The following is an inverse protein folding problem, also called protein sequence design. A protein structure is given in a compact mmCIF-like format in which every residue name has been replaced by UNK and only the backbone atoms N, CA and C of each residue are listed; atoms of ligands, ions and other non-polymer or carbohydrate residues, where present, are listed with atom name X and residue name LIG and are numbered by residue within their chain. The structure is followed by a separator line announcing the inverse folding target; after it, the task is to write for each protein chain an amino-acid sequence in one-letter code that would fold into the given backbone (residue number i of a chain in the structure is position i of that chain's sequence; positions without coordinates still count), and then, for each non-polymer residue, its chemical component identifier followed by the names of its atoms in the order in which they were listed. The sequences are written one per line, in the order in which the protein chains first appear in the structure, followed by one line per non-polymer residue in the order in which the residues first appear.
data_IF_937538544308
#
_entry.id   IF_937538544308
#
_cell.length_a   1.000
_cell.length_b   1.000
_cell.length_c   1.000
_cell.angle_alpha   90.00
_cell.angle_beta   90.00
_cell.angle_gamma   90.00
#
_symmetry.space_group_name_H-M   'P 1'
#
loop_
_entity.id
_entity.type
_entity.pdbx_description
1 polymer ?
#
# COMPACT_ATOMS: atom_id res chain seq x y z
N UNK A 1 9.18 10.85 -1.14
CA UNK A 1 10.00 10.29 -1.06
C UNK A 1 9.89 8.37 -0.35
N UNK A 2 10.14 7.22 -0.90
CA UNK A 2 10.33 6.18 -0.41
C UNK A 2 11.50 4.98 -0.26
N UNK A 3 12.17 4.59 -0.06
CA UNK A 3 13.45 3.49 -0.39
C UNK A 3 12.48 2.21 -0.63
N UNK A 4 12.99 1.77 -1.74
CA UNK A 4 12.99 0.05 -1.86
C UNK A 4 13.90 -1.10 -2.22
N UNK A 5 13.57 -2.26 -1.74
CA UNK A 5 14.60 -3.00 -1.72
C UNK A 5 14.64 -3.59 -3.72
N UNK A 6 16.02 -3.40 -3.72
CA UNK A 6 16.61 -3.47 -4.82
C UNK A 6 17.90 -4.62 -4.71
N UNK A 7 18.29 -5.32 -5.84
CA UNK A 7 19.25 -6.61 -5.51
C UNK A 7 20.91 -5.52 -6.18
N UNK A 8 21.50 -6.32 -6.74
CA UNK A 8 22.59 -5.92 -7.33
C UNK A 8 22.28 -5.11 -8.68
N UNK A 9 20.99 -5.63 -9.14
CA UNK A 9 20.64 -4.99 -10.61
C UNK A 9 18.98 -4.29 -10.49
N UNK A 10 18.57 -3.52 -10.82
CA UNK A 10 17.34 -2.81 -10.99
C UNK A 10 16.00 -4.22 -11.23
N UNK A 11 15.51 -4.87 -10.43
CA UNK A 11 14.70 -6.58 -10.99
C UNK A 11 13.38 -5.84 -11.27
N UNK A 12 12.51 -6.93 -12.13
CA UNK A 12 11.01 -6.52 -12.72
C UNK A 12 10.47 -5.83 -11.15
N UNK A 13 10.28 -5.97 -9.94
CA UNK A 13 9.45 -5.34 -8.60
C UNK A 13 9.30 -4.06 -9.06
N UNK A 14 10.67 -3.36 -8.57
CA UNK A 14 11.50 -1.78 -9.22
C UNK A 14 10.75 -1.36 -10.58
N UNK A 15 11.02 -2.17 -11.58
CA UNK A 15 10.73 -1.74 -12.58
C UNK A 15 8.96 -1.53 -12.95
N UNK A 16 8.49 -3.21 -12.57
CA UNK A 16 7.10 -2.33 -12.66
C UNK A 16 6.56 -1.36 -11.74
N UNK A 17 6.72 -1.45 -10.46
CA UNK A 17 6.69 0.25 -9.71
C UNK A 17 6.67 1.22 -11.06
N UNK A 18 7.56 1.43 -11.29
CA UNK A 18 8.33 2.82 -12.17
C UNK A 18 6.89 2.90 -13.50
N UNK A 19 7.31 1.63 -14.32
CA UNK A 19 5.88 1.93 -15.52
C UNK A 19 4.40 1.88 -14.99
N UNK A 20 3.99 1.57 -13.28
CA UNK A 20 3.04 2.36 -13.22
C UNK A 20 2.56 3.53 -12.94
N UNK A 21 3.65 3.92 -12.18
CA UNK A 21 4.15 5.36 -12.11
C UNK A 21 4.32 6.09 -13.38
N UNK A 22 4.97 5.90 -14.47
CA UNK A 22 5.17 6.29 -15.72
C UNK A 22 3.48 6.34 -16.48
N UNK A 23 2.63 5.50 -16.34
CA UNK A 23 1.88 5.25 -17.08
C UNK A 23 0.50 6.46 -16.35
N UNK A 24 0.72 6.35 -14.96
CA UNK A 24 0.03 7.36 -14.07
C UNK A 24 -0.33 8.49 -14.28
N UNK A 25 1.11 9.21 -15.02
CA UNK A 25 1.45 10.52 -15.14
C UNK A 25 1.78 11.19 -17.14
N UNK A 26 1.69 9.58 -17.56
CA UNK A 26 1.73 9.72 -19.24
C UNK A 26 2.92 9.31 -19.81
N UNK A 27 4.05 9.84 -18.84
CA UNK A 27 5.58 9.36 -19.47
C UNK A 27 5.54 8.11 -19.74
N UNK A 28 6.37 8.26 -21.29
CA UNK A 28 6.54 6.83 -22.13
C UNK A 28 7.71 6.51 -21.93
N UNK A 29 8.96 7.22 -21.36
CA UNK A 29 9.84 6.86 -20.93
C UNK A 29 10.43 7.54 -19.96
N UNK A 30 11.46 6.63 -19.36
CA UNK A 30 12.78 7.45 -18.66
C UNK A 30 14.00 7.84 -19.24
N UNK A 31 14.85 8.66 -18.54
CA UNK A 31 15.72 8.86 -18.98
C UNK A 31 16.42 8.67 -17.71
N UNK A 32 18.30 8.22 -18.15
CA UNK A 32 18.47 7.51 -17.00
C UNK A 32 20.12 8.45 -17.59
N UNK A 33 21.02 8.44 -16.24
CA UNK A 33 22.71 8.83 -15.88
C UNK A 33 23.13 7.45 -15.28
N UNK A 34 24.54 6.99 -15.53
CA UNK A 34 24.97 6.64 -14.64
C UNK A 34 25.78 7.30 -13.73
N UNK A 35 26.48 7.61 -12.88
CA UNK A 35 26.94 8.66 -11.76
C UNK A 35 28.62 7.74 -11.71
N UNK A 36 29.26 9.05 -11.63
CA UNK A 36 30.98 8.64 -11.55
C UNK A 36 31.54 8.26 -12.81
N UNK A 37 30.31 8.18 -13.84
CA UNK A 37 31.48 7.83 -15.08
C UNK A 37 31.34 9.27 -16.27
N UNK A 38 32.05 9.82 -16.92
CA UNK A 38 32.56 11.18 -17.55
C UNK A 38 31.17 11.40 -18.35
N UNK A 39 31.04 13.06 -18.35
CA UNK A 39 29.26 13.12 -18.73
C UNK A 39 28.95 13.52 -20.42
N UNK A 40 28.91 11.76 -20.94
CA UNK A 40 28.70 11.56 -22.02
C UNK A 40 26.80 11.38 -21.52
N UNK A 41 26.27 12.57 -21.52
CA UNK A 41 24.85 11.93 -20.97
C UNK A 41 24.14 11.97 -22.67
N UNK A 42 24.26 10.33 -22.52
CA UNK A 42 23.20 9.73 -23.38
C UNK A 42 22.04 9.61 -22.91
N UNK A 43 20.75 10.65 -23.12
CA UNK A 43 19.66 10.12 -22.80
C UNK A 43 19.20 8.93 -23.91
N UNK A 44 19.41 8.11 -23.27
CA UNK A 44 18.43 6.45 -24.25
C UNK A 44 17.19 6.78 -23.47
N UNK A 45 16.19 6.62 -24.21
CA UNK A 45 14.73 6.36 -23.49
C UNK A 45 15.00 4.00 -23.34
N UNK A 46 15.57 4.36 -21.70
CA UNK A 46 15.18 2.72 -21.16
C UNK A 46 14.36 2.39 -21.20
N UNK A 47 13.26 0.78 -21.66
CA UNK A 47 12.33 0.69 -21.16
C UNK A 47 12.43 0.47 -19.36
N UNK A 48 11.44 0.40 -18.90
CA UNK A 48 11.39 0.36 -17.86
C UNK A 48 12.30 -0.82 -16.90
N UNK A 49 12.31 -1.97 -17.72
CA UNK A 49 12.70 -3.24 -17.25
C UNK A 49 14.37 -3.43 -17.53
N UNK A 50 14.61 -2.38 -18.01
CA UNK A 50 16.40 -2.64 -18.43
C UNK A 50 17.19 -2.51 -17.11
N UNK A 51 17.90 -3.59 -17.46
CA UNK A 51 18.62 -4.34 -16.43
C UNK A 51 19.66 -2.76 -15.99
N UNK A 52 19.31 -2.21 -15.10
CA UNK A 52 20.40 -0.85 -14.62
C UNK A 52 21.37 -1.36 -13.79
N UNK A 53 22.38 -0.98 -13.29
CA UNK A 53 23.44 -1.21 -12.13
C UNK A 53 23.64 0.27 -11.76
N UNK A 54 23.77 0.36 -10.05
CA UNK A 54 24.30 1.49 -9.41
C UNK A 54 25.22 1.54 -9.77
N UNK A 55 25.71 3.14 -10.03
CA UNK A 55 25.13 4.04 -9.17
C UNK A 55 24.41 5.11 -10.68
N UNK A 56 23.30 4.97 -10.26
CA UNK A 56 22.62 5.15 -11.42
C UNK A 56 21.42 6.00 -11.33
N UNK A 57 20.86 7.26 -11.32
CA UNK A 57 19.55 8.01 -11.25
C UNK A 57 18.59 7.94 -12.70
N UNK A 58 17.70 7.66 -12.96
CA UNK A 58 16.64 7.79 -13.68
C UNK A 58 15.75 8.77 -13.25
N UNK A 59 15.41 9.49 -14.39
CA UNK A 59 14.00 10.19 -14.08
C UNK A 59 12.88 10.53 -15.55
N UNK A 60 11.79 10.81 -15.13
CA UNK A 60 10.63 11.08 -16.29
C UNK A 60 11.15 12.37 -16.79
N UNK A 61 11.07 12.94 -18.07
CA UNK A 61 10.79 13.77 -18.97
C UNK A 61 10.91 14.88 -18.22
N UNK A 62 9.70 15.13 -17.62
CA UNK A 62 8.90 16.53 -16.96
C UNK A 62 8.80 16.12 -15.81
N UNK A 63 9.84 15.54 -15.43
CA UNK A 63 10.79 15.78 -13.85
C UNK A 63 9.25 15.24 -12.90
N UNK A 64 8.75 14.49 -13.21
CA UNK A 64 7.35 14.10 -12.19
C UNK A 64 8.08 12.76 -11.28
N UNK A 65 8.58 12.48 -11.78
CA UNK A 65 9.54 11.87 -10.80
C UNK A 65 11.16 11.12 -11.07
N UNK A 66 11.56 10.48 -10.00
CA UNK A 66 13.13 10.17 -9.96
C UNK A 66 13.22 9.04 -9.52
N UNK A 67 14.31 8.02 -9.79
CA UNK A 67 14.93 6.87 -9.10
C UNK A 67 16.13 6.97 -8.87
N UNK A 68 16.64 6.88 -7.84
CA UNK A 68 17.96 6.76 -7.81
C UNK A 68 18.52 5.62 -6.83
N UNK A 69 19.17 4.76 -7.79
CA UNK A 69 20.14 3.63 -7.22
C UNK A 69 21.42 3.51 -7.06
N UNK A 70 21.37 4.17 -5.80
CA UNK A 70 22.77 4.54 -5.01
C UNK A 70 24.11 3.14 -5.14
N UNK A 71 23.30 2.20 -4.83
CA UNK A 71 24.39 1.12 -4.64
C UNK A 71 23.50 -0.30 -3.91
N UNK A 72 24.00 -1.47 -4.82
CA UNK A 72 23.31 -2.99 -4.55
C UNK A 72 22.24 -2.83 -2.99
N UNK A 73 21.53 -3.59 -2.96
CA UNK A 73 20.45 -3.63 -1.97
C UNK A 73 19.40 -2.74 -1.78
N UNK A 74 19.38 -1.54 -2.79
CA UNK A 74 18.13 -0.17 -2.72
C UNK A 74 18.48 0.43 -3.40
N UNK A 75 16.91 0.80 -4.00
CA UNK A 75 16.42 2.25 -4.72
C UNK A 75 15.90 3.62 -4.08
N UNK A 76 16.06 4.95 -4.64
CA UNK A 76 15.01 5.40 -3.14
C UNK A 76 14.17 5.99 -4.83
N UNK A 77 12.69 6.14 -4.61
CA UNK A 77 12.07 6.72 -5.18
C UNK A 77 11.38 7.47 -4.65
N UNK A 78 11.52 9.02 -5.76
CA UNK A 78 10.42 10.35 -5.85
C UNK A 78 9.52 10.12 -6.57
N UNK A 79 8.32 11.07 -6.31
CA UNK A 79 7.42 11.81 -7.41
C UNK A 79 6.88 12.38 -6.97
N UNK A 80 5.68 12.65 -7.76
CA UNK A 80 4.45 13.84 -7.96
C UNK A 80 3.36 12.74 -7.29
N UNK A 81 2.40 13.02 -6.40
CA UNK A 81 1.41 12.48 -6.16
C UNK A 81 0.70 11.78 -6.83
N UNK A 82 0.36 11.52 -7.52
CA UNK A 82 0.04 10.95 -8.98
C UNK A 82 0.85 9.28 -9.61
N UNK A 83 2.29 9.84 -9.87
CA UNK A 83 2.94 9.30 -9.49
C UNK A 83 3.30 8.35 -8.35
N UNK A 84 3.19 8.63 -7.31
CA UNK A 84 3.93 7.87 -6.03
C UNK A 84 2.93 6.98 -5.90
N UNK A 85 1.46 7.21 -5.82
CA UNK A 85 -0.10 6.49 -5.85
C UNK A 85 0.61 5.55 -6.42
N UNK A 86 0.57 5.70 -8.01
CA UNK A 86 0.95 4.15 -8.82
C UNK A 86 1.84 3.32 -8.46
N UNK A 87 3.06 4.24 -8.68
CA UNK A 87 4.00 3.16 -8.08
C UNK A 87 4.43 2.43 -6.98
N UNK A 88 3.64 3.08 -5.82
CA UNK A 88 3.35 2.37 -4.40
C UNK A 88 2.59 2.55 -4.10
N UNK A 89 1.57 1.52 -4.35
CA UNK A 89 0.13 1.07 -4.04
C UNK A 89 -0.55 0.77 -3.02
N UNK A 90 0.83 0.33 -2.29
CA UNK A 90 0.86 -0.06 -0.89
C UNK A 90 0.90 1.12 -0.16
N UNK A 91 0.97 2.68 -0.13
CA UNK A 91 1.19 3.65 0.64
C UNK A 91 2.93 4.19 0.80
N UNK A 92 3.51 5.17 0.85
CA UNK A 92 5.01 5.19 1.02
C UNK A 92 4.96 4.84 2.39
N UNK A 93 4.24 5.03 3.71
CA UNK A 93 4.81 4.50 4.89
C UNK A 93 4.72 2.85 5.39
N UNK A 94 4.05 2.10 3.98
CA UNK A 94 4.19 0.31 4.25
C UNK A 94 5.04 0.19 3.51
N UNK A 95 5.26 0.76 2.08
CA UNK A 95 6.80 0.50 1.61
C UNK A 95 8.09 0.84 2.57
N UNK A 96 8.10 2.15 3.62
CA UNK A 96 9.39 2.31 4.35
C UNK A 96 9.33 1.22 5.27
N UNK A 97 8.43 0.51 6.29
CA UNK A 97 8.12 -0.33 6.92
C UNK A 97 8.33 -1.91 6.11
N UNK A 98 8.20 -2.61 5.00
CA UNK A 98 8.48 -3.16 4.23
C UNK A 98 10.27 -3.06 4.02
N UNK A 99 10.84 -2.29 3.96
CA UNK A 99 12.04 -1.89 3.13
C UNK A 99 12.76 -1.59 4.88
N UNK A 100 12.74 -1.59 5.82
CA UNK A 100 12.99 -1.84 7.44
C UNK A 100 13.08 -3.15 7.74
N UNK A 101 12.23 -4.00 7.30
CA UNK A 101 11.92 -5.20 7.61
C UNK A 101 13.28 -6.02 6.93
N UNK A 102 13.06 -5.97 5.24
CA UNK A 102 14.17 -6.31 4.12
C UNK A 102 15.47 -6.05 4.91
N UNK A 103 16.14 -4.44 5.05
CA UNK A 103 17.14 -3.88 5.75
C UNK A 103 17.87 -4.73 6.87
N UNK A 104 17.10 -5.36 8.24
CA UNK A 104 16.61 -6.18 8.90
C UNK A 104 17.54 -7.44 8.92
N UNK A 105 16.57 -8.43 7.70
CA UNK A 105 16.82 -9.47 6.72
C UNK A 105 18.22 -9.60 6.19
N UNK A 106 18.78 -8.39 5.66
CA UNK A 106 20.10 -8.54 4.95
C UNK A 106 21.08 -7.73 5.96
N UNK A 107 20.99 -7.41 7.13
CA UNK A 107 22.16 -6.56 7.49
C UNK A 107 23.63 -7.45 7.68
N UNK A 108 23.53 -8.60 7.48
CA UNK A 108 24.63 -9.43 7.84
C UNK A 108 25.46 -9.07 6.04
N UNK A 109 24.77 -9.16 5.61
CA UNK A 109 25.38 -8.68 3.89
C UNK A 109 25.91 -7.01 3.53
N UNK A 110 24.78 -6.54 3.99
CA UNK A 110 24.60 -5.03 3.77
C UNK A 110 24.01 -4.31 4.91
N UNK A 111 25.12 -3.47 5.93
CA UNK A 111 24.94 -3.56 6.90
C UNK A 111 24.39 -1.60 6.93
N UNK A 112 24.63 -1.41 5.94
CA UNK A 112 24.50 0.09 5.39
C UNK A 112 23.34 0.10 4.90
N UNK A 113 21.93 -0.65 4.81
CA UNK A 113 20.60 -0.48 4.29
C UNK A 113 20.14 -0.22 5.73
N UNK A 114 20.86 -0.59 7.04
CA UNK A 114 20.03 -0.04 8.36
C UNK A 114 20.05 1.50 8.32
N UNK A 115 21.06 1.94 8.02
CA UNK A 115 21.62 3.41 8.06
C UNK A 115 20.07 4.18 7.01
N UNK A 116 20.15 3.90 6.30
CA UNK A 116 18.76 3.85 5.12
C UNK A 116 17.67 3.55 5.75
N UNK A 117 17.47 2.77 6.07
CA UNK A 117 16.10 2.16 7.21
C UNK A 117 15.88 3.31 7.99
N UNK A 118 16.69 3.66 8.85
CA UNK A 118 16.00 4.47 10.25
C UNK A 118 16.22 5.69 9.32
N UNK A 119 16.93 6.38 8.38
CA UNK A 119 16.53 7.45 7.67
C UNK A 119 15.24 7.49 6.82
N UNK A 120 14.18 6.93 6.48
CA UNK A 120 13.45 6.67 5.79
C UNK A 120 12.42 6.00 7.04
N UNK A 121 12.43 5.86 8.35
CA UNK A 121 11.51 5.36 8.68
C UNK A 121 9.87 5.49 8.43
N UNK A 122 9.15 4.62 8.80
CA UNK A 122 7.72 5.29 8.58
C UNK A 122 6.93 6.25 9.53
N UNK A 123 6.54 7.34 9.04
CA UNK A 123 6.25 7.81 9.87
C UNK A 123 4.54 7.70 11.09
N UNK A 124 3.91 6.93 10.30
CA UNK A 124 3.18 6.04 11.58
C UNK A 124 3.30 4.87 12.35
N UNK A 125 3.14 4.94 12.97
CA UNK A 125 3.04 3.64 14.28
C UNK A 125 1.86 2.78 13.39
N UNK A 126 2.01 1.85 13.09
CA UNK A 126 0.89 0.56 12.92
C UNK A 126 -0.21 0.13 13.87
N UNK A 127 -1.39 0.09 13.98
CA UNK A 127 -2.22 0.09 15.23
C UNK A 127 -3.09 -1.66 14.88
N UNK A 128 -2.46 -2.20 16.13
CA UNK A 128 -2.68 -3.88 16.31
C UNK A 128 -4.40 -3.95 16.59
N UNK A 129 -5.01 -3.12 17.26
CA UNK A 129 -6.49 -3.08 18.01
C UNK A 129 -7.35 -1.66 17.51
N UNK A 130 -8.22 -2.19 17.20
CA UNK A 130 -9.52 -0.71 16.53
C UNK A 130 -9.50 0.11 17.94
N UNK A 131 -8.88 -0.39 18.96
CA UNK A 131 -9.32 1.08 20.34
C UNK A 131 -7.91 1.49 20.24
N UNK A 132 -7.18 1.50 19.28
CA UNK A 132 -6.03 2.24 19.07
C UNK A 132 -5.62 3.48 17.87
N UNK A 133 -6.88 2.73 16.90
CA UNK A 133 -7.28 3.75 16.04
C UNK A 133 -8.32 5.08 16.56
N UNK A 134 -7.40 6.59 15.81
CA UNK A 134 -7.79 7.73 16.49
C UNK A 134 -9.64 8.10 15.57
N UNK A 135 -10.34 8.53 16.03
CA UNK A 135 -11.63 8.71 15.39
C UNK A 135 -11.50 9.63 14.43
N UNK A 136 -10.55 10.28 14.11
CA UNK A 136 -10.24 11.43 12.74
C UNK A 136 -9.46 10.64 11.60
N UNK A 137 -9.34 9.05 11.38
CA UNK A 137 -8.83 8.79 10.68
C UNK A 137 -9.34 8.23 9.36
N UNK A 138 -8.63 7.45 8.52
CA UNK A 138 -9.55 6.42 7.34
C UNK A 138 -9.54 5.33 7.93
N UNK A 139 -8.96 4.65 8.35
CA UNK A 139 -9.21 3.26 9.42
C UNK A 139 -10.26 3.19 10.29
N UNK A 140 -10.45 4.47 10.98
CA UNK A 140 -12.07 4.66 11.94
C UNK A 140 -12.63 4.77 11.02
N UNK A 141 -13.10 5.58 10.06
CA UNK A 141 -13.95 5.46 8.87
C UNK A 141 -14.16 3.92 8.53
N UNK A 142 -13.23 3.07 8.36
CA UNK A 142 -13.25 1.66 7.75
C UNK A 142 -13.91 1.12 8.67
N UNK A 143 -13.97 1.06 10.02
CA UNK A 143 -14.26 0.58 11.10
C UNK A 143 -15.84 1.07 11.15
N UNK A 144 -16.13 1.99 11.05
CA UNK A 144 -17.38 2.50 11.11
C UNK A 144 -18.53 1.85 10.20
N UNK A 145 -17.71 2.02 8.96
CA UNK A 145 -18.54 1.08 7.72
C UNK A 145 -18.88 -0.24 8.18
N UNK A 146 -17.64 -0.88 8.62
CA UNK A 146 -17.58 -2.38 8.77
C UNK A 146 -18.74 -2.56 9.63
N UNK A 147 -19.22 -1.87 10.59
CA UNK A 147 -20.32 -1.72 11.61
C UNK A 147 -21.35 -1.76 10.97
N UNK A 148 -21.59 -0.73 10.25
CA UNK A 148 -22.98 -0.49 9.43
C UNK A 148 -23.52 -1.29 8.78
N UNK A 149 -22.69 -1.77 7.81
CA UNK A 149 -22.74 -3.08 7.15
C UNK A 149 -22.94 -4.38 7.46
N UNK A 150 -22.33 -4.62 8.89
CA UNK A 150 -22.63 -6.19 9.43
C UNK A 150 -24.15 -5.77 10.15
N UNK A 151 -24.52 -4.40 10.62
CA UNK A 151 -26.07 -4.40 11.46
C UNK A 151 -27.01 -3.86 10.11
N UNK A 152 -26.70 -4.33 9.03
CA UNK A 152 -27.47 -3.68 8.07
C UNK A 152 -28.07 -2.63 7.66
N UNK A 153 -27.52 -1.75 8.31
CA UNK A 153 -28.02 -0.44 8.00
C UNK A 153 -27.45 0.66 6.49
N UNK A 154 -26.23 -0.32 6.03
CA UNK A 154 -25.43 0.46 4.95
C UNK A 154 -25.68 -0.92 3.75
N UNK A 155 -26.25 -0.42 2.40
CA UNK A 155 -26.22 -1.59 1.20
C UNK A 155 -25.00 -2.04 0.35
N UNK A 156 -24.95 -3.00 0.34
CA UNK A 156 -23.24 -4.04 -0.38
C UNK A 156 -22.54 -3.14 -1.15
N UNK A 157 -23.41 -2.20 -2.18
CA UNK A 157 -23.31 -1.16 -3.37
C UNK A 157 -22.12 -0.40 -2.71
N UNK A 158 -23.08 -0.03 -1.67
CA UNK A 158 -22.50 1.54 -0.69
C UNK A 158 -20.82 1.49 -0.22
N UNK A 159 -21.69 0.29 0.53
CA UNK A 159 -20.41 -0.40 1.95
C UNK A 159 -19.01 -0.31 0.59
N UNK A 160 -19.12 -1.23 -0.52
CA UNK A 160 -18.06 -1.89 -1.35
C UNK A 160 -17.19 -0.28 -1.98
N UNK A 161 -18.34 0.85 -2.92
CA UNK A 161 -17.49 1.63 -3.21
C UNK A 161 -16.66 2.86 -2.12
N UNK A 162 -17.99 2.89 -0.96
CA UNK A 162 -17.10 3.52 -0.14
C UNK A 162 -15.71 3.03 0.44
N UNK A 163 -15.75 1.63 1.12
CA UNK A 163 -14.32 0.77 1.49
C UNK A 163 -13.66 1.06 0.65
N UNK A 164 -13.31 0.77 -0.91
CA UNK A 164 -11.88 0.97 -1.53
C UNK A 164 -11.66 2.59 -2.02
N UNK A 165 -12.77 3.63 -1.77
CA UNK A 165 -12.60 5.20 -1.40
C UNK A 165 -11.47 5.37 -0.21
N UNK A 166 -12.14 4.58 0.70
CA UNK A 166 -11.44 4.68 2.74
C UNK A 166 -9.90 4.18 2.39
N UNK A 167 -9.82 3.49 1.88
CA UNK A 167 -8.72 2.37 1.75
C UNK A 167 -7.75 3.17 0.85
N UNK A 168 -8.00 3.64 -0.01
CA UNK A 168 -7.34 4.93 -0.69
C UNK A 168 -6.59 6.23 0.22
N UNK A 169 -7.75 6.90 1.17
CA UNK A 169 -7.55 8.00 1.98
C UNK A 169 -6.42 7.26 3.09
N UNK A 170 -6.60 5.97 3.43
CA UNK A 170 -5.68 5.71 4.53
C UNK A 170 -4.17 5.37 4.25
N UNK A 171 -3.93 5.05 2.82
CA UNK A 171 -2.67 4.46 2.29
C UNK A 171 -2.25 6.03 2.01
N UNK A 172 -3.11 7.03 1.41
CA UNK A 172 -2.51 8.27 1.32
C UNK A 172 -1.82 9.32 2.66
N UNK A 173 -2.88 8.71 3.46
CA UNK A 173 -2.19 9.06 4.89
C UNK A 173 -1.09 8.77 5.56
N UNK A 174 -0.89 7.54 4.94
CA UNK A 174 0.23 6.41 5.67
C UNK A 174 0.08 5.79 6.95
N UNK A 175 -1.40 6.01 7.02
CA UNK A 175 -1.96 5.05 7.93
C UNK A 175 -1.91 3.51 8.07
N UNK A 176 -1.62 2.76 8.92
CA UNK A 176 -0.84 1.62 8.94
C UNK A 176 -1.62 0.90 10.54
N UNK A 177 -1.67 -0.69 9.49
CA UNK A 177 -2.57 -1.58 10.53
C UNK A 177 -1.51 -2.68 10.88
N UNK A 178 -1.90 -3.21 11.69
CA UNK A 178 -1.01 -4.82 11.91
C UNK A 178 -1.48 -5.63 12.58
N UNK A 179 -1.34 -7.24 12.82
CA UNK A 179 -1.95 -7.92 13.38
C UNK A 179 -3.28 -8.18 13.09
N UNK A 180 -4.27 -8.76 14.30
CA UNK A 180 -5.79 -8.94 14.05
C UNK A 180 -6.24 -7.67 13.60
N UNK A 181 -6.09 -6.34 13.54
CA UNK A 181 -6.72 -5.53 12.76
C UNK A 181 -6.19 -5.45 10.83
N UNK A 182 -5.33 -5.88 11.27
CA UNK A 182 -4.50 -6.11 9.61
C UNK A 182 -5.28 -6.84 9.06
N UNK A 183 -5.08 -7.68 9.54
CA UNK A 183 -5.98 -9.19 8.84
C UNK A 183 -7.48 -8.98 9.02
N UNK A 184 -8.08 -8.45 10.01
CA UNK A 184 -9.38 -8.20 9.68
C UNK A 184 -9.22 -7.32 8.08
N UNK A 185 -9.24 -6.03 8.13
CA UNK A 185 -9.01 -5.71 6.66
C UNK A 185 -8.64 -6.06 5.84
N UNK A 186 -7.80 -6.63 5.72
CA UNK A 186 -7.03 -7.88 4.73
C UNK A 186 -8.44 -9.03 4.09
N UNK A 187 -9.02 -9.27 4.93
CA UNK A 187 -9.92 -10.20 4.65
C UNK A 187 -11.00 -9.62 4.25
N UNK A 188 -11.39 -8.24 4.49
CA UNK A 188 -12.47 -7.64 3.73
C UNK A 188 -12.02 -7.55 2.64
N UNK A 189 -10.98 -7.21 2.24
CA UNK A 189 -10.30 -6.93 0.74
C UNK A 189 -10.59 -8.00 -0.17
N UNK A 190 -10.36 -9.00 0.56
CA UNK A 190 -10.62 -10.38 -0.30
C UNK A 190 -12.23 -10.38 -0.50
N UNK A 191 -12.75 -10.37 0.77
CA UNK A 191 -14.54 -10.79 -0.03
C UNK A 191 -14.88 -10.04 -0.58
N UNK A 192 -14.35 -8.61 -0.77
CA UNK A 192 -15.00 -7.40 -1.60
C UNK A 192 -14.02 -7.77 -3.03
N UNK A 193 -13.00 -8.43 -3.07
CA UNK A 193 -12.34 -8.88 -4.48
C UNK A 193 -13.55 -10.02 -5.16
N UNK A 194 -14.13 -10.50 -4.00
CA UNK A 194 -14.87 -11.93 -4.93
C UNK A 194 -16.64 -11.40 -4.76
N UNK A 195 -16.90 -9.85 -4.68
CA UNK A 195 -18.25 -9.40 -4.71
C UNK A 195 -18.45 -7.96 -5.96
N UNK A 196 -18.97 -8.84 -6.65
CA UNK A 196 -19.61 -7.66 -8.14
C UNK A 196 -20.52 -6.84 -7.80
N UNK A 197 -20.46 -5.40 -7.78
CA UNK A 197 -21.35 -4.42 -7.25
C UNK A 197 -22.21 -4.11 -8.23
N UNK A 198 -22.30 -4.63 -9.68
CA UNK A 198 -23.35 -4.78 -10.57
C UNK A 198 -23.77 -6.20 -11.42
N UNK A 199 -24.88 -6.25 -11.02
CA UNK A 199 -25.86 -7.77 -10.90
C UNK A 199 -25.55 -8.17 -11.99
N UNK A 200 -25.42 -7.55 -13.02
CA UNK A 200 -25.24 -8.06 -14.69
C UNK A 200 -23.99 -8.67 -14.66
N UNK A 201 -23.01 -8.37 -14.23
CA UNK A 201 -21.87 -8.86 -14.73
C UNK A 201 -21.25 -9.46 -13.50
N UNK A 202 -21.91 -10.09 -12.77
CA UNK A 202 -21.90 -11.47 -11.42
C UNK A 202 -21.28 -12.43 -12.60
N UNK A 203 -20.28 -12.94 -12.08
CA UNK A 203 -20.04 -14.59 -12.03
C UNK A 203 -21.10 -15.56 -11.46
N UNK A 204 -20.99 -16.67 -11.31
CA UNK A 204 -21.16 -17.64 -10.60
C UNK A 204 -21.01 -17.92 -9.48
N UNK A 205 -19.45 -17.17 -9.53
CA UNK A 205 -18.62 -17.78 -8.36
C UNK A 205 -18.45 -16.23 -7.22
N UNK A 206 -19.09 -15.43 -8.03
CA UNK A 206 -18.96 -14.06 -6.96
C UNK A 206 -19.71 -14.36 -5.96
N UNK A 207 -19.42 -13.45 -4.70
CA UNK A 207 -20.20 -13.60 -3.58
C UNK A 207 -22.05 -12.38 -3.84
N UNK A 208 -23.15 -13.48 -3.43
CA UNK A 208 -24.46 -12.34 -3.03
C UNK A 208 -24.17 -11.52 -2.25
N UNK A 209 -24.77 -10.05 -2.09
CA UNK A 209 -24.96 -9.22 -1.01
C UNK A 209 -24.95 -9.74 0.21
N UNK A 210 -25.82 -10.81 0.42
CA UNK A 210 -26.33 -11.61 1.92
C UNK A 210 -24.81 -12.14 2.17
N UNK A 211 -24.58 -12.75 0.98
CA UNK A 211 -23.53 -14.32 1.65
C UNK A 211 -22.24 -13.53 1.71
N UNK A 212 -21.66 -12.06 0.82
CA UNK A 212 -20.91 -11.02 1.60
C UNK A 212 -21.14 -10.37 3.14
N UNK A 213 -22.24 -9.92 3.37
CA UNK A 213 -22.68 -9.69 4.98
C UNK A 213 -22.71 -10.69 5.96
N UNK A 214 -22.92 -11.32 5.78
CA UNK A 214 -22.67 -13.21 6.35
C UNK A 214 -20.88 -13.52 7.05
N UNK A 215 -20.26 -13.19 5.51
CA UNK A 215 -19.09 -13.64 6.00
C UNK A 215 -18.40 -12.60 6.68
N UNK A 216 -18.54 -10.97 6.02
CA UNK A 216 -17.96 -10.05 6.92
C UNK A 216 -18.77 -10.07 8.82
N UNK A 217 -19.94 -10.47 8.95
CA UNK A 217 -20.40 -10.32 10.68
C UNK A 217 -19.69 -11.68 10.85
N UNK A 218 -19.38 -12.73 10.34
CA UNK A 218 -18.61 -13.80 11.30
C UNK A 218 -17.24 -13.16 11.22
N UNK A 219 -16.78 -12.94 10.45
CA UNK A 219 -14.97 -12.47 10.51
C UNK A 219 -15.19 -11.00 11.55
N UNK A 220 -15.65 -10.28 11.85
CA UNK A 220 -15.82 -9.36 12.39
C UNK A 220 -16.04 -10.06 14.31
N UNK A 221 -16.89 -10.91 14.44
CA UNK A 221 -16.98 -11.30 15.29
C UNK A 221 -16.35 -12.48 16.20
N UNK A 222 -15.74 -13.15 15.30
CA UNK A 222 -14.57 -13.58 15.50
C UNK A 222 -13.33 -12.97 16.01
N UNK A 223 -13.17 -12.06 15.37
CA UNK A 223 -12.26 -10.81 16.11
C UNK A 223 -12.57 -10.69 17.48
N UNK A 224 -13.90 -11.08 17.76
CA UNK A 224 -14.22 -10.02 18.80
C UNK A 224 -13.82 -8.84 19.15
N UNK A 225 -14.72 -7.90 18.00
CA UNK A 225 -14.46 -5.99 18.20
C UNK A 225 -15.33 -5.97 18.30
N UNK A 226 -16.86 -6.98 18.61
CA UNK A 226 -17.98 -6.21 18.96
C UNK A 226 -17.96 -5.28 20.21
N UNK A 227 -18.53 -4.18 20.42
CA UNK A 227 -18.97 -3.48 21.89
C UNK A 227 -19.67 -4.64 22.60
N UNK A 228 -18.82 -5.16 24.21
CA UNK A 228 -20.01 -5.86 24.31
C UNK A 228 -21.24 -4.60 25.16
N UNK A 229 -22.26 -5.30 24.84
CA UNK A 229 -23.53 -4.53 24.90
C UNK A 229 -23.74 -4.92 26.61
N UNK A 230 -22.90 -3.75 27.25
CA UNK A 230 -23.37 -3.89 29.18
C UNK A 230 -24.64 -3.95 29.20
N UNK A 231 -25.27 -5.46 29.74
CA UNK A 231 -26.46 -5.40 30.37
C UNK A 231 -26.13 -4.80 31.53
N UNK A 232 -27.46 -3.46 31.92
CA UNK A 232 -27.34 -3.34 32.76
C UNK A 232 -28.29 -4.06 33.39
N UNK A 233 -27.26 -4.35 35.20
CA UNK A 233 -27.94 -5.19 35.61
C UNK A 233 -29.67 -4.33 36.38
N UNK A 234 -30.83 -5.47 36.30
CA UNK A 234 -31.66 -5.43 36.93
C UNK A 234 -31.55 -5.79 38.14
N UNK A 235 -31.67 -4.70 39.36
CA UNK A 235 -31.95 -4.70 40.47
C UNK A 235 -33.35 -4.33 40.90
N UNK A 236 -33.86 -6.07 41.31
CA UNK A 236 -35.33 -6.17 42.05
C UNK A 236 -34.70 -5.43 43.32
#
# INVERSE_FOLDING_TARGET
MTPLAAGDRLGAIVSDRVTAGCRSTGATHLRYIPLGVDPVVTTHGIPTDAATRPPTLLWTPDHQAALLFPSPGHALLAGTSPFMTAAVPEGIDEARARFTRYARKQAARHPELLAVAATYAPTHHAWAHPAEVPPNTATAHHLHLLREFTDGTLPAPTFAHTWWRTRRTAQSNGERVRGPLGELLDHVFLLLEDYEVTPELAEPTDLTATELRSALTEAYQNGRWAPRVSAAPHTD
#
